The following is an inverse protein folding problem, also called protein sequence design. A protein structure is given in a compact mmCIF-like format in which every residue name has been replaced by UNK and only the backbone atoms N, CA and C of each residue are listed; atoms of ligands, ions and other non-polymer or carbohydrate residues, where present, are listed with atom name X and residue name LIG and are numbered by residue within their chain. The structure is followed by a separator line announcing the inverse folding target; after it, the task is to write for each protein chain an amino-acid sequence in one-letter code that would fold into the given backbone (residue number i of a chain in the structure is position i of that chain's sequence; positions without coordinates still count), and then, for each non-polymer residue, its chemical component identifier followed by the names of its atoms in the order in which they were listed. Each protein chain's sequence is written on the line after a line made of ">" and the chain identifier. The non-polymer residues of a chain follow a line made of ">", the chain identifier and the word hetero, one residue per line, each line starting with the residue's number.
data_IF_727898043582
#
_entry.id   IF_727898043582
#
_cell.length_a   1.000
_cell.length_b   1.000
_cell.length_c   1.000
_cell.angle_alpha   90.00
_cell.angle_beta   90.00
_cell.angle_gamma   90.00
#
_symmetry.space_group_name_H-M   'P 1'
#
loop_
_entity.id
_entity.type
_entity.pdbx_description
1 polymer ?
#
# COMPACT_ATOMS: atom_id res chain seq x y z
N UNK A 1 7.84 -13.82 -4.26
CA UNK A 1 7.72 -12.54 -4.98
C UNK A 1 7.60 -12.72 -6.34
N UNK A 2 7.25 -11.86 -6.92
CA UNK A 2 7.16 -11.81 -8.54
C UNK A 2 8.52 -10.66 -8.88
N UNK A 3 9.45 -11.40 -9.23
CA UNK A 3 10.26 -9.99 -10.07
C UNK A 3 9.89 -9.87 -11.33
N UNK A 4 9.46 -8.39 -11.47
CA UNK A 4 9.01 -7.41 -12.27
C UNK A 4 10.53 -7.63 -13.24
N UNK A 5 10.67 -7.94 -14.75
CA UNK A 5 11.86 -7.62 -15.28
C UNK A 5 11.56 -6.25 -16.30
N UNK A 6 12.39 -5.32 -16.29
CA UNK A 6 12.20 -4.43 -16.90
C UNK A 6 13.62 -3.46 -18.53
N UNK A 7 12.51 -3.30 -19.49
CA UNK A 7 13.64 -2.93 -20.29
C UNK A 7 13.44 -1.21 -20.48
N UNK A 8 14.29 -0.86 -19.95
CA UNK A 8 14.32 0.80 -20.34
C UNK A 8 14.99 1.37 -21.10
N UNK A 9 14.89 2.77 -22.13
CA UNK A 9 15.34 3.99 -22.55
C UNK A 9 16.38 4.40 -21.91
N UNK A 10 17.65 3.94 -22.24
CA UNK A 10 18.76 4.53 -22.01
C UNK A 10 18.33 5.80 -21.59
N UNK A 11 17.34 7.16 -22.18
CA UNK A 11 17.36 8.38 -22.34
C UNK A 11 16.51 9.02 -21.19
N UNK A 12 15.53 7.83 -20.83
CA UNK A 12 14.39 7.89 -19.52
C UNK A 12 15.20 7.93 -18.49
N UNK A 13 15.77 6.61 -18.29
CA UNK A 13 16.94 6.82 -17.26
C UNK A 13 17.89 8.26 -16.48
N UNK A 14 18.72 8.50 -18.03
CA UNK A 14 19.15 9.62 -17.99
C UNK A 14 18.54 11.00 -17.45
N UNK A 15 17.50 11.52 -17.88
CA UNK A 15 16.29 12.02 -17.30
C UNK A 15 15.54 11.81 -15.55
N UNK A 16 15.36 11.15 -15.88
CA UNK A 16 14.50 10.68 -14.04
C UNK A 16 15.64 10.82 -13.10
N UNK A 17 17.15 10.18 -13.32
CA UNK A 17 17.88 10.12 -12.86
C UNK A 17 18.12 9.21 -11.60
N UNK A 18 18.82 8.96 -10.77
CA UNK A 18 18.65 7.25 -9.63
C UNK A 18 18.14 7.54 -8.56
N UNK A 19 17.96 6.51 -8.17
CA UNK A 19 16.93 6.35 -6.63
C UNK A 19 17.13 7.10 -5.78
N UNK A 20 16.01 7.57 -5.13
CA UNK A 20 16.44 8.38 -3.91
C UNK A 20 16.74 7.67 -2.46
N UNK A 21 17.75 8.33 -1.77
CA UNK A 21 17.62 8.07 -0.26
C UNK A 21 17.17 7.32 0.36
N UNK A 22 15.60 6.34 0.28
CA UNK A 22 14.24 6.10 1.10
C UNK A 22 15.03 4.37 1.44
N UNK A 23 14.30 4.26 2.62
CA UNK A 23 13.98 3.02 2.99
C UNK A 23 14.25 1.82 2.66
N UNK A 24 13.13 1.21 2.24
CA UNK A 24 12.62 0.37 1.66
C UNK A 24 11.70 0.14 0.52
N UNK A 25 11.59 1.64 0.33
CA UNK A 25 11.03 2.27 -0.81
C UNK A 25 11.57 2.59 -2.09
N UNK A 26 12.74 2.52 -1.99
CA UNK A 26 13.89 3.69 -3.75
C UNK A 26 13.28 2.54 -4.75
N UNK A 27 12.73 1.65 -4.65
CA UNK A 27 12.35 1.22 -6.17
C UNK A 27 11.06 1.48 -6.74
N UNK A 28 10.37 1.55 -5.74
CA UNK A 28 9.15 2.11 -5.58
C UNK A 28 8.84 3.67 -6.48
N UNK A 29 9.41 4.52 -5.52
CA UNK A 29 9.90 6.08 -5.63
C UNK A 29 10.20 6.03 -7.44
N UNK A 30 11.47 5.11 -7.79
CA UNK A 30 11.88 5.44 -9.02
C UNK A 30 11.03 5.10 -10.22
N UNK A 31 9.84 3.79 -9.87
CA UNK A 31 9.25 3.55 -10.60
C UNK A 31 8.16 4.25 -11.36
N UNK A 32 7.38 5.17 -10.18
CA UNK A 32 6.39 6.04 -10.38
C UNK A 32 6.76 6.92 -11.27
N UNK A 33 8.27 7.15 -10.55
CA UNK A 33 8.47 8.48 -11.14
C UNK A 33 9.24 8.37 -12.60
N UNK A 34 9.37 7.53 -13.09
CA UNK A 34 9.47 6.89 -14.55
C UNK A 34 8.07 6.79 -14.96
N UNK A 35 7.14 6.41 -14.61
CA UNK A 35 6.14 6.33 -15.11
C UNK A 35 5.13 7.71 -15.14
N UNK A 36 5.65 8.80 -14.35
CA UNK A 36 5.47 10.01 -14.85
C UNK A 36 6.07 10.71 -15.85
N UNK A 37 7.30 10.28 -16.59
CA UNK A 37 8.31 10.68 -17.21
C UNK A 37 7.92 10.23 -18.56
N UNK A 38 7.32 8.87 -18.62
CA UNK A 38 7.41 8.19 -19.65
C UNK A 38 6.11 7.30 -19.61
N UNK A 39 5.17 7.16 -20.74
CA UNK A 39 4.06 5.45 -20.89
C UNK A 39 5.23 3.98 -20.60
N UNK A 40 4.50 3.15 -19.74
CA UNK A 40 4.52 1.90 -19.39
C UNK A 40 3.98 1.01 -20.51
N UNK A 41 4.56 -0.16 -20.98
CA UNK A 41 4.14 -0.88 -21.59
C UNK A 41 3.97 -2.22 -20.82
N UNK A 42 3.22 -3.38 -20.41
CA UNK A 42 3.09 -3.88 -19.70
C UNK A 42 3.54 -5.47 -20.56
N UNK A 43 4.04 -6.01 -20.07
CA UNK A 43 3.86 -7.54 -21.31
C UNK A 43 3.68 -9.05 -20.39
N UNK A 44 2.30 -9.46 -20.17
CA UNK A 44 1.81 -10.28 -19.38
C UNK A 44 2.10 -11.76 -19.92
N UNK A 45 2.16 -12.66 -19.17
CA UNK A 45 1.79 -14.32 -19.44
C UNK A 45 3.27 -14.70 -19.93
N UNK A 46 4.36 -14.34 -20.04
CA UNK A 46 6.11 -14.89 -19.95
C UNK A 46 7.12 -14.70 -19.01
N UNK A 47 7.55 -15.78 -19.08
CA UNK A 47 8.80 -16.21 -17.61
C UNK A 47 9.78 -15.54 -17.82
N UNK A 48 9.61 -14.01 -17.38
CA UNK A 48 11.20 -13.28 -17.67
C UNK A 48 12.23 -13.65 -16.64
N UNK A 49 12.07 -13.71 -15.81
CA UNK A 49 12.89 -14.30 -14.49
C UNK A 49 12.94 -15.01 -13.70
N UNK A 50 13.93 -15.86 -12.70
CA UNK A 50 14.24 -16.75 -11.86
C UNK A 50 14.43 -15.73 -10.33
N UNK A 51 14.09 -15.66 -9.77
CA UNK A 51 14.10 -14.81 -8.29
C UNK A 51 14.58 -16.35 -7.28
N UNK A 52 15.98 -16.00 -7.01
CA UNK A 52 16.31 -16.48 -6.04
C UNK A 52 15.73 -16.47 -4.62
N UNK A 53 14.81 -17.27 -3.85
CA UNK A 53 14.67 -16.64 -2.68
C UNK A 53 15.42 -17.24 -1.52
N UNK A 54 15.77 -16.74 -0.50
CA UNK A 54 17.35 -17.18 0.72
C UNK A 54 16.66 -16.15 1.81
N UNK A 55 17.14 -16.41 2.98
CA UNK A 55 16.55 -16.32 4.09
C UNK A 55 17.22 -14.92 4.47
N UNK A 56 18.16 -14.51 4.40
CA UNK A 56 19.02 -12.68 3.95
C UNK A 56 18.29 -12.16 3.26
N UNK A 57 17.33 -12.72 1.87
CA UNK A 57 16.81 -11.57 1.51
C UNK A 57 15.91 -10.42 2.14
N UNK A 58 16.19 -9.28 1.82
CA UNK A 58 15.35 -8.11 2.04
C UNK A 58 13.86 -8.42 2.36
N UNK A 59 13.46 -9.45 1.39
CA UNK A 59 12.27 -9.87 1.47
C UNK A 59 11.60 -10.78 2.72
N UNK A 60 12.50 -11.79 3.21
CA UNK A 60 12.92 -13.19 4.01
C UNK A 60 12.98 -12.07 5.37
N UNK A 61 13.28 -11.12 5.96
CA UNK A 61 14.35 -10.42 7.12
C UNK A 61 12.90 -9.86 7.38
N UNK A 62 11.80 -9.74 7.20
CA UNK A 62 10.51 -9.22 7.08
C UNK A 62 10.01 -7.96 7.73
N UNK A 63 10.22 -6.96 6.88
CA UNK A 63 10.15 -5.33 6.96
C UNK A 63 8.53 -5.33 8.14
N UNK A 64 8.86 -4.65 8.92
CA UNK A 64 7.54 -4.52 10.20
C UNK A 64 6.53 -3.61 8.89
N UNK A 65 5.48 -4.19 9.43
CA UNK A 65 4.35 -3.00 8.51
C UNK A 65 4.17 -1.82 8.94
N UNK A 66 4.58 -1.29 10.28
CA UNK A 66 4.44 0.18 10.22
C UNK A 66 5.45 0.37 9.90
N UNK A 67 7.23 -0.14 9.56
CA UNK A 67 7.74 0.45 8.76
C UNK A 67 7.41 0.45 7.21
N UNK A 68 7.00 -0.58 6.89
CA UNK A 68 6.58 -0.46 5.65
C UNK A 68 5.24 0.64 5.33
N UNK A 69 4.70 1.14 6.33
CA UNK A 69 3.19 2.24 5.82
C UNK A 69 4.23 3.14 5.68
N UNK A 70 5.09 3.47 6.59
CA UNK A 70 5.63 4.82 6.53
C UNK A 70 6.49 5.51 5.66
N UNK A 71 7.55 3.82 5.20
CA UNK A 71 8.56 4.43 4.15
C UNK A 71 7.49 4.48 2.45
N UNK A 72 6.35 3.85 2.23
CA UNK A 72 5.60 4.03 1.21
C UNK A 72 5.13 5.43 1.28
N UNK A 73 4.87 5.97 2.84
CA UNK A 73 4.12 7.30 2.73
C UNK A 73 5.53 8.73 2.18
N UNK A 74 6.53 7.93 2.72
CA UNK A 74 8.05 8.59 2.44
C UNK A 74 8.00 8.81 0.65
N UNK A 75 8.05 7.61 -0.06
CA UNK A 75 8.39 7.35 -1.14
C UNK A 75 7.30 8.48 -2.30
N UNK A 76 5.91 8.24 -1.40
CA UNK A 76 4.85 9.10 -2.44
C UNK A 76 5.03 10.97 -2.17
N UNK A 77 5.57 11.36 -0.69
CA UNK A 77 5.77 12.48 -0.59
C UNK A 77 7.05 13.06 -1.29
N UNK A 78 7.95 12.36 -1.52
CA UNK A 78 9.15 12.26 -2.35
C UNK A 78 9.14 13.15 -3.67
N UNK A 79 8.27 11.79 -4.16
CA UNK A 79 7.80 11.51 -5.57
C UNK A 79 6.78 12.81 -5.92
N UNK A 80 5.90 13.19 -5.02
CA UNK A 80 4.92 14.08 -5.74
C UNK A 80 4.92 15.72 -5.22
N UNK A 81 5.98 15.95 -4.13
CA UNK A 81 6.84 17.33 -3.85
C UNK A 81 7.99 17.55 -4.28
N UNK A 82 8.34 16.85 -5.36
CA UNK A 82 9.76 17.50 -6.47
C UNK A 82 9.75 17.73 -6.82
N UNK A 83 8.86 18.85 -7.28
CA UNK A 83 8.54 19.99 -7.92
C UNK A 83 8.40 19.42 -9.77
N UNK A 84 8.59 18.83 -9.68
CA UNK A 84 7.93 17.93 -11.34
C UNK A 84 6.55 17.45 -11.60
N UNK A 85 6.23 18.03 -12.73
CA UNK A 85 4.46 17.80 -12.86
C UNK A 85 3.75 18.70 -12.94
N UNK A 86 2.39 18.67 -12.27
CA UNK A 86 1.57 19.61 -12.73
C UNK A 86 1.29 19.41 -11.27
N UNK A 87 1.41 21.14 -10.73
CA UNK A 87 1.26 20.60 -9.35
C UNK A 87 -0.14 20.65 -8.27
N UNK A 88 -1.26 20.80 -9.18
CA UNK A 88 -2.70 20.64 -8.84
C UNK A 88 -2.84 18.77 -8.26
N UNK A 89 -2.60 18.32 -10.11
CA UNK A 89 -2.31 16.55 -9.79
C UNK A 89 -1.64 16.04 -8.62
N UNK A 90 -0.68 16.51 -8.83
CA UNK A 90 0.76 15.88 -8.00
C UNK A 90 0.03 16.14 -5.97
N UNK A 91 -0.97 16.88 -5.60
CA UNK A 91 -1.43 17.75 -5.05
C UNK A 91 -2.70 16.27 -4.63
N UNK A 92 -3.26 16.62 -5.72
CA UNK A 92 -4.55 15.37 -5.52
C UNK A 92 -4.21 14.26 -5.70
N UNK A 93 -3.53 13.71 -6.19
CA UNK A 93 -2.62 11.90 -6.20
C UNK A 93 -2.19 12.03 -4.72
N UNK A 94 -1.01 12.96 -4.25
CA UNK A 94 -0.88 12.91 -2.35
C UNK A 94 -1.88 12.31 -1.37
N UNK A 95 -3.04 13.55 -2.04
CA UNK A 95 -4.04 12.79 -1.26
C UNK A 95 -4.50 11.72 -1.38
N UNK A 96 -4.72 11.11 -2.28
CA UNK A 96 -5.31 9.69 -2.61
C UNK A 96 -4.29 8.66 -2.46
N UNK A 97 -2.95 8.77 -2.02
CA UNK A 97 -2.00 7.71 -1.59
C UNK A 97 -2.06 8.13 -0.03
N UNK A 98 -2.35 8.92 0.33
CA UNK A 98 -2.84 8.97 2.09
C UNK A 98 -3.89 8.82 2.45
N UNK A 99 -5.15 8.98 1.69
CA UNK A 99 -6.37 8.08 2.05
C UNK A 99 -6.05 6.49 1.72
N UNK A 100 -5.63 6.13 0.68
CA UNK A 100 -5.47 4.84 0.31
C UNK A 100 -4.20 3.93 2.00
N UNK A 101 -3.26 4.49 2.14
CA UNK A 101 -2.68 4.16 3.50
C UNK A 101 -3.47 4.19 4.40
N UNK A 102 -4.32 5.37 4.78
CA UNK A 102 -5.07 5.67 5.86
C UNK A 102 -5.92 4.40 5.90
N UNK A 103 -6.49 4.12 5.13
CA UNK A 103 -7.65 2.98 4.91
C UNK A 103 -6.75 1.57 4.96
N UNK A 104 -5.45 1.12 4.69
CA UNK A 104 -4.97 0.28 4.48
C UNK A 104 -4.87 -0.18 6.35
N UNK A 105 -4.13 1.04 6.89
CA UNK A 105 -3.85 0.73 8.64
C UNK A 105 -5.41 0.69 9.20
N UNK A 106 -6.72 1.69 9.15
CA UNK A 106 -7.98 1.15 9.47
C UNK A 106 -8.03 -0.45 9.07
N UNK A 107 -8.00 -0.81 7.82
CA UNK A 107 -8.21 -2.35 7.68
C UNK A 107 -7.51 -2.72 8.49
N UNK A 108 -6.29 -3.19 8.68
CA UNK A 108 -5.55 -3.92 9.18
C UNK A 108 -5.83 -3.84 11.57
N UNK A 109 -5.92 -2.88 11.80
CA UNK A 109 -6.64 -2.24 12.73
C UNK A 109 -8.00 -3.54 13.10
N UNK A 110 -9.18 -2.96 11.97
CA UNK A 110 -10.38 -4.07 12.22
C UNK A 110 -10.24 -5.58 11.90
N UNK A 111 -8.85 -5.63 10.83
CA UNK A 111 -8.51 -7.49 11.24
C UNK A 111 -7.74 -7.74 12.49
N UNK A 112 -7.09 -6.79 12.97
CA UNK A 112 -6.83 -7.40 14.36
C UNK A 112 -7.69 -7.65 15.74
N UNK A 113 -8.97 -6.46 15.56
CA UNK A 113 -10.29 -6.79 16.19
C UNK A 113 -10.89 -8.35 15.94
N UNK A 114 -11.07 -8.36 14.73
CA UNK A 114 -11.96 -10.03 14.33
C UNK A 114 -10.77 -11.16 14.20
N UNK A 115 -10.22 -10.82 14.85
CA UNK A 115 -8.73 -11.94 15.54
C UNK A 115 -8.89 -11.95 16.95
N UNK A 116 -9.73 -11.25 17.83
CA UNK A 116 -9.27 -11.01 19.14
C UNK A 116 -8.01 -10.17 20.02
N UNK A 117 -7.48 -9.67 18.80
CA UNK A 117 -6.05 -9.07 19.17
C UNK A 117 -6.17 -7.29 18.89
N UNK A 118 -7.66 -6.70 18.91
CA UNK A 118 -7.57 -5.41 19.14
C UNK A 118 -7.88 -4.81 20.54
N UNK A 119 -7.75 -3.28 20.61
CA UNK A 119 -7.62 -2.42 21.18
C UNK A 119 -5.99 -2.76 22.46
N UNK A 120 -5.09 -2.69 21.62
CA UNK A 120 -3.69 -2.49 22.68
C UNK A 120 -2.73 -1.75 21.36
N UNK A 121 -1.48 -2.02 21.73
CA UNK A 121 -0.27 -1.15 21.47
C UNK A 121 -0.42 -1.14 19.70
N UNK A 122 -0.84 -2.46 19.03
CA UNK A 122 -0.46 -2.43 17.82
C UNK A 122 -1.82 -1.68 16.71
N UNK A 123 -3.08 -2.00 17.78
CA UNK A 123 -4.31 -1.15 16.82
C UNK A 123 -3.81 0.13 17.35
N UNK A 124 -3.61 0.52 18.42
CA UNK A 124 -3.36 1.99 18.62
C UNK A 124 -2.49 2.71 17.47
N UNK A 125 -1.33 1.87 17.75
CA UNK A 125 -0.24 2.54 16.49
C UNK A 125 -0.66 2.48 14.88
N UNK A 126 -1.57 1.57 14.29
CA UNK A 126 -1.96 1.56 13.39
C UNK A 126 -2.85 2.91 12.97
N UNK A 127 -4.58 3.19 14.22
CA UNK A 127 -4.84 4.66 14.06
C UNK A 127 -4.13 5.74 14.25
N UNK A 128 -3.47 5.76 14.92
CA UNK A 128 -1.95 7.14 14.80
C UNK A 128 -1.59 7.55 13.52
N UNK A 129 -1.03 6.15 13.15
CA UNK A 129 -0.34 6.33 11.55
C UNK A 129 -1.73 7.15 11.01
N UNK A 130 -2.78 5.99 10.82
CA UNK A 130 -3.79 6.88 10.39
C UNK A 130 -4.35 8.61 9.90
N UNK A 131 -4.39 8.51 11.64
CA UNK A 131 -4.76 9.93 11.97
C UNK A 131 -3.40 11.36 11.30
N UNK A 132 -2.38 10.42 11.81
CA UNK A 132 -0.93 11.43 11.17
C UNK A 132 -1.62 11.87 9.74
N UNK A 133 -1.87 11.40 8.81
CA UNK A 133 -1.92 11.48 7.40
C UNK A 133 -2.87 12.78 6.76
N UNK A 134 -3.43 13.49 7.85
CA UNK A 134 -4.15 14.48 7.70
C UNK A 134 -5.10 14.22 7.49
N UNK A 135 -6.08 13.23 6.80
CA UNK A 135 -7.35 12.70 6.41
C UNK A 135 -8.41 12.79 6.75
N UNK A 136 -9.87 12.57 6.60
CA UNK A 136 -10.86 12.30 7.12
C UNK A 136 -11.32 10.75 7.37
N UNK A 137 -10.81 10.58 7.88
CA UNK A 137 -11.11 8.48 8.47
C UNK A 137 -12.32 8.33 8.41
N UNK A 138 -13.12 8.79 8.76
CA UNK A 138 -14.70 8.37 8.66
C UNK A 138 -15.33 8.34 7.21
N UNK A 139 -14.49 9.02 6.34
CA UNK A 139 -14.88 8.98 4.80
C UNK A 139 -14.36 7.66 4.41
N UNK A 140 -13.24 6.87 5.05
CA UNK A 140 -12.67 5.89 4.47
C UNK A 140 -13.55 4.33 4.58
N UNK A 141 -13.09 3.58 3.31
CA UNK A 141 -14.00 2.53 3.34
C UNK A 141 -14.16 1.45 4.04
N UNK A 142 -12.99 1.28 4.91
CA UNK A 142 -13.05 0.30 6.11
C UNK A 142 -13.67 1.16 7.36
N UNK A 143 -13.73 2.39 7.82
CA UNK A 143 -14.18 3.29 8.69
C UNK A 143 -15.66 2.28 9.34
N UNK A 144 -16.87 2.13 8.55
CA UNK A 144 -17.75 1.70 9.07
C UNK A 144 -16.88 -0.24 9.49
N UNK A 145 -16.23 -0.83 9.19
CA UNK A 145 -15.62 -1.50 9.97
C UNK A 145 -15.06 -1.50 11.09
N UNK A 146 -14.09 -0.85 11.09
CA UNK A 146 -13.46 -0.10 12.51
C UNK A 146 -14.27 0.15 13.32
N UNK A 147 -15.41 0.86 13.01
CA UNK A 147 -16.94 1.46 14.14
C UNK A 147 -17.61 0.38 14.63
N UNK A 148 -17.79 -0.94 13.79
CA UNK A 148 -18.53 -1.95 14.52
C UNK A 148 -17.27 -3.01 15.61
N UNK A 149 -16.20 -2.81 15.02
CA UNK A 149 -14.97 -3.71 15.74
C UNK A 149 -14.94 -2.88 17.32
N UNK A 150 -14.63 -1.58 17.18
CA UNK A 150 -14.56 -0.74 18.44
C UNK A 150 -15.97 -1.31 19.08
N UNK A 151 -16.97 -0.74 18.89
CA UNK A 151 -18.12 -1.27 19.77
C UNK A 151 -18.32 -2.76 19.75
N UNK A 152 -18.03 -3.70 19.28
CA UNK A 152 -18.20 -4.38 19.80
C UNK A 152 -17.07 -4.81 21.01
N UNK A 153 -16.18 -4.43 21.29
CA UNK A 153 -14.88 -4.60 21.74
C UNK A 153 -13.92 -5.76 21.68
N UNK A 154 -13.00 -6.13 22.13
CA UNK A 154 -12.13 -7.24 21.96
C UNK A 154 -12.39 -8.49 21.90
N UNK A 155 -13.57 -9.12 22.66
CA UNK A 155 -13.83 -10.41 23.40
C UNK A 155 -15.10 -10.41 22.43
N UNK A 156 -15.98 -9.91 22.15
CA UNK A 156 -17.31 -9.93 21.03
C UNK A 156 -16.99 -9.58 19.83
N UNK A 157 -15.63 -9.33 19.72
CA UNK A 157 -15.52 -8.58 17.76
C UNK A 157 -14.94 -10.38 17.31
N UNK A 158 -14.21 -11.04 17.91
CA UNK A 158 -13.99 -12.28 17.36
C UNK A 158 -14.53 -13.16 17.36
N UNK A 159 -16.22 -13.28 17.99
CA UNK A 159 -17.15 -14.35 17.82
C UNK A 159 -18.25 -13.39 16.86
N UNK A 160 -18.02 -12.34 15.71
CA UNK A 160 -19.14 -11.61 15.00
C UNK A 160 -19.01 -11.92 13.72
N UNK A 161 -20.02 -12.81 13.20
CA UNK A 161 -19.93 -12.98 12.03
C UNK A 161 -19.89 -12.22 10.75
N UNK A 162 -20.40 -10.82 11.09
CA UNK A 162 -20.76 -9.87 10.56
C UNK A 162 -19.28 -9.40 10.47
N UNK A 163 -18.28 -9.29 10.96
CA UNK A 163 -16.73 -8.81 11.42
C UNK A 163 -16.14 -9.52 10.37
N UNK A 164 -16.20 -11.29 10.35
CA UNK A 164 -15.48 -12.26 9.91
C UNK A 164 -16.16 -12.18 8.56
N UNK A 165 -17.45 -12.02 7.97
CA UNK A 165 -17.66 -11.93 6.68
C UNK A 165 -16.64 -10.43 5.80
N UNK A 166 -16.85 -9.34 6.31
CA UNK A 166 -16.42 -8.33 6.02
C UNK A 166 -14.90 -8.57 6.03
N UNK A 167 -14.20 -8.87 7.18
CA UNK A 167 -12.56 -9.64 6.40
C UNK A 167 -12.90 -10.59 5.04
N UNK A 168 -13.37 -11.53 4.76
CA UNK A 168 -13.29 -12.76 4.08
C UNK A 168 -13.64 -11.60 2.69
N UNK A 169 -14.55 -10.52 2.44
CA UNK A 169 -15.09 -10.05 2.14
C UNK A 169 -13.60 -8.93 0.93
N UNK A 170 -12.86 -8.60 2.05
CA UNK A 170 -12.17 -8.01 1.54
C UNK A 170 -10.74 -8.41 1.17
N UNK A 171 -10.45 -9.57 1.98
CA UNK A 171 -9.68 -10.45 1.35
C UNK A 171 -9.64 -10.75 -0.14
N UNK A 172 -10.97 -11.55 -0.74
CA UNK A 172 -11.43 -12.05 -1.91
C UNK A 172 -11.67 -10.90 -3.16
N UNK A 173 -11.65 -9.76 -2.38
CA UNK A 173 -11.64 -8.50 -3.38
C UNK A 173 -10.34 -8.01 -4.35
N UNK A 174 -8.85 -8.57 -3.40
CA UNK A 174 -8.00 -8.36 -3.43
C UNK A 174 -7.67 -9.21 -5.21
N UNK A 175 -7.80 -10.99 -4.96
CA UNK A 175 -7.65 -11.42 -6.22
C UNK A 175 -8.54 -11.51 -7.40
N UNK A 176 -9.42 -10.77 -7.37
CA UNK A 176 -10.51 -10.09 -7.69
C UNK A 176 -10.10 -8.87 -8.55
N UNK A 177 -9.79 -8.22 -8.16
CA UNK A 177 -9.10 -6.59 -8.49
C UNK A 177 -7.78 -6.91 -9.44
N UNK A 178 -6.72 -7.88 -8.77
CA UNK A 178 -5.61 -8.70 -9.37
C UNK A 178 -6.04 -9.57 -10.37
N UNK A 179 -7.22 -9.73 -11.23
CA UNK A 179 -7.83 -10.98 -11.80
C UNK A 179 -8.21 -9.26 -13.32
N UNK A 180 -9.03 -8.52 -12.86
CA UNK A 180 -9.27 -7.66 -13.46
C UNK A 180 -8.14 -6.79 -13.74
N UNK A 181 -7.33 -6.71 -13.25
CA UNK A 181 -6.03 -5.58 -13.89
C UNK A 181 -5.42 -6.71 -14.54
N UNK A 182 -5.26 -7.87 -14.93
CA UNK A 182 -4.52 -8.87 -15.63
C UNK A 182 -5.32 -9.02 -16.75
N UNK A 183 -6.46 -8.97 -16.75
CA UNK A 183 -7.47 -8.88 -17.92
C UNK A 183 -7.60 -7.23 -18.75
N UNK A 184 -7.68 -6.59 -18.09
CA UNK A 184 -7.51 -5.04 -18.73
C UNK A 184 -6.22 -3.71 -18.23
N UNK A 185 -5.53 -4.34 -18.10
CA UNK A 185 -4.34 -3.40 -17.72
C UNK A 185 -4.69 -2.35 -17.28
N UNK A 186 -6.10 -2.08 -16.18
CA UNK A 186 -6.65 -0.87 -15.28
C UNK A 186 -7.51 -1.96 -14.11
#
# INVERSE_FOLDING_TARGET
>A
MTSPEVLMRKSVVDRVGPQRPLGHTPDMELWMRIARESDIGWIGGADQAWHREHDDSMSATGLDVMTDLHDRTEAFEVLLTDGHGDPGENSRLLMLAREALADEAIARASAAYARGRGGGAETDGYLAFASSLGVDLDTLPHAASLRAAKRAGRSRARVSPGLLARLVRDRLDRPRRRREWLDRGI
#
